data_IF_585102537048
#
_entry.id   IF_585102537048
#
_cell.length_a   1.000
_cell.length_b   1.000
_cell.length_c   1.000
_cell.angle_alpha   90.00
_cell.angle_beta   90.00
_cell.angle_gamma   90.00
#
_symmetry.space_group_name_H-M   'P 1'
#
loop_
_entity.id
_entity.type
_entity.pdbx_description
1 polymer ?
#
# COMPACT_ATOMS: atom_id res chain seq x y z
N UNK A 1 20.82 -24.34 -6.68
CA UNK A 1 19.43 -23.71 -7.26
C UNK A 1 18.91 -22.92 -6.15
N UNK A 2 18.14 -21.57 -6.73
CA UNK A 2 18.13 -20.84 -5.60
C UNK A 2 16.37 -20.98 -4.89
N UNK A 3 16.40 -21.23 -3.74
CA UNK A 3 15.05 -21.48 -2.50
C UNK A 3 14.62 -19.29 -2.80
N UNK A 4 13.46 -19.33 -3.63
CA UNK A 4 12.82 -18.09 -3.83
C UNK A 4 11.85 -18.73 -2.98
N UNK A 5 11.75 -18.38 -1.32
CA UNK A 5 11.07 -18.71 -0.52
C UNK A 5 10.36 -16.61 -0.37
N UNK A 6 9.80 -16.20 -1.48
CA UNK A 6 9.77 -14.65 -1.80
C UNK A 6 8.12 -14.85 -1.40
N UNK A 7 7.20 -14.83 -0.40
CA UNK A 7 6.14 -14.90 0.04
C UNK A 7 5.45 -13.05 -0.14
N UNK A 8 5.56 -12.61 -1.00
CA UNK A 8 5.45 -11.13 -1.44
C UNK A 8 4.21 -11.03 -0.82
N UNK A 9 3.76 -10.26 0.30
CA UNK A 9 2.47 -10.09 0.57
C UNK A 9 1.49 -9.54 -0.38
N UNK A 10 0.82 -10.11 -0.78
CA UNK A 10 -1.18 -9.35 -1.53
C UNK A 10 -1.44 -8.95 -0.48
N UNK A 11 -1.78 -7.50 -1.30
CA UNK A 11 -2.99 -6.86 -0.22
C UNK A 11 -4.17 -6.70 -1.40
N UNK A 12 -4.80 -6.22 -0.90
CA UNK A 12 -6.44 -6.05 -1.38
C UNK A 12 -7.31 -7.49 -1.90
N UNK A 13 -8.40 -7.69 -1.47
CA UNK A 13 -8.90 -8.68 -1.82
C UNK A 13 -9.28 -9.79 -2.92
N UNK A 14 -8.53 -9.34 -3.99
CA UNK A 14 -8.13 -9.66 -5.18
C UNK A 14 -6.40 -10.03 -5.39
N UNK A 15 -6.11 -9.29 -4.31
CA UNK A 15 -4.42 -10.03 -4.26
C UNK A 15 -3.12 -9.29 -5.42
N UNK A 16 -3.84 -8.05 -5.94
CA UNK A 16 -3.64 -7.44 -7.33
C UNK A 16 -1.95 -6.76 -6.70
N UNK A 17 -2.16 -5.90 -5.69
CA UNK A 17 -1.09 -5.09 -4.93
C UNK A 17 0.05 -5.96 -4.05
N UNK A 18 1.05 -5.45 -4.70
CA UNK A 18 2.31 -6.18 -3.98
C UNK A 18 3.12 -5.31 -2.41
N UNK A 19 2.69 -4.11 -2.79
CA UNK A 19 2.96 -3.28 -1.54
C UNK A 19 2.13 -2.17 -1.19
N UNK A 20 2.28 -1.82 0.05
CA UNK A 20 1.53 -0.92 1.07
C UNK A 20 0.90 0.33 0.02
N UNK A 21 1.64 1.02 -0.70
CA UNK A 21 1.78 2.03 -1.46
C UNK A 21 0.22 1.93 -2.56
N UNK A 22 0.78 0.49 -3.38
CA UNK A 22 -0.26 0.52 -4.28
C UNK A 22 -1.72 -0.47 -3.48
N UNK A 23 -1.24 -0.37 -2.46
CA UNK A 23 -2.93 -1.35 -1.55
C UNK A 23 -3.67 0.07 -1.42
N UNK A 24 -2.77 1.29 -0.97
CA UNK A 24 -3.42 2.27 -0.55
C UNK A 24 -3.78 3.12 -2.08
N UNK A 25 -3.20 3.48 -2.88
CA UNK A 25 -3.44 4.05 -4.12
C UNK A 25 -4.42 3.50 -4.78
N UNK A 26 -4.79 1.73 -5.21
CA UNK A 26 -5.40 1.03 -5.84
C UNK A 26 -6.72 1.21 -5.02
N UNK A 27 -7.14 1.54 -3.55
CA UNK A 27 -8.34 1.31 -3.05
C UNK A 27 -9.77 2.10 -3.35
N UNK A 28 -10.49 1.50 -3.79
CA UNK A 28 -11.91 1.73 -4.55
C UNK A 28 -12.71 2.45 -4.03
N UNK A 29 -13.87 2.30 -3.99
CA UNK A 29 -15.43 2.54 -3.32
C UNK A 29 -15.15 3.35 -2.32
N UNK A 30 -15.42 3.25 -1.20
CA UNK A 30 -15.50 4.27 0.04
C UNK A 30 -14.34 4.74 0.32
N UNK A 31 -13.14 4.52 -0.40
CA UNK A 31 -11.49 4.64 0.63
C UNK A 31 -11.50 6.14 -0.66
N UNK A 32 -11.92 6.23 -1.92
CA UNK A 32 -11.78 7.07 -3.00
C UNK A 32 -11.16 8.45 -2.31
N UNK A 33 -12.11 8.92 -1.65
CA UNK A 33 -11.87 10.58 -1.16
C UNK A 33 -10.73 10.28 -0.17
N UNK A 34 -10.20 9.12 0.58
CA UNK A 34 -9.43 9.17 1.71
C UNK A 34 -7.95 9.30 0.55
N UNK A 35 -7.68 8.25 -0.45
CA UNK A 35 -6.74 7.79 -1.70
C UNK A 35 -6.35 9.46 -2.34
N UNK A 36 -7.65 10.36 -2.33
CA UNK A 36 -7.10 11.23 -3.07
C UNK A 36 -6.68 12.76 -2.14
N UNK A 37 -7.03 12.36 -1.04
CA UNK A 37 -6.24 13.06 0.51
C UNK A 37 -4.35 12.21 0.86
N UNK A 38 -4.92 11.12 0.30
CA UNK A 38 -3.31 10.93 0.73
C UNK A 38 -2.09 11.14 -0.48
N UNK A 39 -2.77 11.18 -2.04
CA UNK A 39 -2.51 11.73 -3.30
C UNK A 39 -1.66 13.04 -2.68
N UNK A 40 -2.55 13.92 -2.32
CA UNK A 40 -2.33 15.49 -1.99
C UNK A 40 -1.07 15.53 -0.97
N UNK A 41 -0.60 14.62 0.03
CA UNK A 41 0.63 14.95 0.88
C UNK A 41 1.57 15.03 0.30
N UNK A 42 2.27 15.64 1.25
CA UNK A 42 4.21 15.74 0.76
C UNK A 42 4.43 14.16 0.52
N UNK A 43 5.87 14.02 -0.30
CA UNK A 43 6.13 12.97 -0.25
C UNK A 43 6.53 12.11 1.07
N UNK A 44 7.32 12.88 1.76
CA UNK A 44 7.73 12.56 3.28
C UNK A 44 6.68 11.87 4.34
N UNK A 45 5.48 12.31 4.13
CA UNK A 45 4.16 12.25 4.80
C UNK A 45 3.54 11.46 4.27
N UNK A 46 3.52 11.08 2.93
CA UNK A 46 3.24 9.32 2.28
C UNK A 46 4.06 8.72 2.95
N UNK A 47 5.51 8.79 3.11
CA UNK A 47 7.04 7.89 3.91
C UNK A 47 6.20 7.51 4.79
N UNK A 48 5.56 8.32 6.37
CA UNK A 48 5.65 8.70 7.06
C UNK A 48 4.40 7.40 7.61
N UNK A 49 3.27 7.54 6.36
CA UNK A 49 1.96 7.05 6.90
C UNK A 49 2.33 5.28 6.11
N UNK A 50 3.31 5.01 5.50
CA UNK A 50 3.89 4.02 5.28
C UNK A 50 4.65 3.15 5.71
N UNK A 51 5.14 3.80 6.21
CA UNK A 51 6.42 3.48 7.59
C UNK A 51 5.34 3.01 8.84
N UNK A 52 4.25 3.86 9.04
CA UNK A 52 3.50 3.45 10.35
C UNK A 52 2.63 2.45 10.01
N UNK A 53 1.95 1.98 8.65
CA UNK A 53 1.56 0.60 8.06
C UNK A 53 2.42 -0.30 8.57
N UNK A 54 3.91 -0.52 8.22
CA UNK A 54 5.06 -1.28 8.34
C UNK A 54 5.00 -1.77 9.92
N UNK A 55 4.78 -1.27 10.41
CA UNK A 55 5.07 -0.99 12.08
C UNK A 55 4.01 -1.96 12.90
N UNK A 56 3.05 -2.01 12.26
CA UNK A 56 1.90 -2.69 12.56
C UNK A 56 2.26 -4.47 12.26
#
# INVERSE_FOLDING_TARGET
MVEATTNDPRYLHDGRAHNLLEAVLWHGSEAVRVVEQFKQLAESERESVINFLKSL
#
